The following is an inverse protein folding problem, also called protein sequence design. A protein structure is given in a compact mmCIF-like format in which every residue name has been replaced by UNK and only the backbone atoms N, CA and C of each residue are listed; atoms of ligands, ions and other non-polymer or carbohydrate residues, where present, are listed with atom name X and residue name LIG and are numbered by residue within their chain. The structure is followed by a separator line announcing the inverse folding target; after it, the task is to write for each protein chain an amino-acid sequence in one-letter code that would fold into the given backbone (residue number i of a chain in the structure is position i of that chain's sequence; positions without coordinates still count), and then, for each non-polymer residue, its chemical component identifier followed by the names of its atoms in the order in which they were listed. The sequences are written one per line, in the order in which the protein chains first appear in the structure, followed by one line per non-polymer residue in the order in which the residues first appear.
data_IF_826741355949
#
_entry.id   IF_826741355949
#
_cell.length_a   1.000
_cell.length_b   1.000
_cell.length_c   1.000
_cell.angle_alpha   90.00
_cell.angle_beta   90.00
_cell.angle_gamma   90.00
#
_symmetry.space_group_name_H-M   'P 1'
#
loop_
_entity.id
_entity.type
_entity.pdbx_description
1 polymer ?
#
# COMPACT_ATOMS: atom_id res chain seq x y z
N UNK A 1 5.10 -7.45 -3.97
CA UNK A 1 4.42 -7.60 -2.78
C UNK A 1 3.43 -8.53 -2.86
N UNK A 2 2.79 -9.76 -2.84
CA UNK A 2 1.89 -9.96 -2.63
C UNK A 2 0.97 -9.94 -1.47
N UNK A 3 0.10 -9.55 -1.97
CA UNK A 3 -1.18 -8.49 -1.20
C UNK A 3 -1.83 -10.15 -0.14
N UNK A 4 -2.10 -11.01 -0.75
CA UNK A 4 -2.85 -11.97 -0.35
C UNK A 4 -1.99 -12.87 1.02
N UNK A 5 -0.42 -13.14 0.12
CA UNK A 5 0.08 -13.76 1.55
C UNK A 5 0.94 -13.22 2.35
N UNK A 6 0.90 -11.21 1.76
CA UNK A 6 1.68 -10.67 2.76
C UNK A 6 3.03 -10.77 2.78
N UNK A 7 3.76 -10.99 1.32
CA UNK A 7 5.14 -10.93 1.15
C UNK A 7 5.90 -10.66 0.53
N UNK A 8 6.87 -9.83 0.19
CA UNK A 8 8.04 -9.91 -0.74
C UNK A 8 8.24 -11.19 -1.51
N UNK A 9 8.17 -11.08 -3.11
CA UNK A 9 8.50 -12.24 -4.01
C UNK A 9 8.84 -11.90 -5.25
N UNK A 10 9.30 -12.45 -5.85
CA UNK A 10 9.80 -11.92 -7.59
C UNK A 10 9.01 -13.08 -8.20
N UNK A 11 8.19 -13.96 -7.99
CA UNK A 11 7.46 -14.82 -8.56
C UNK A 11 5.83 -14.27 -8.69
N UNK A 12 4.99 -14.36 -9.48
CA UNK A 12 3.76 -13.75 -9.59
C UNK A 12 2.89 -15.47 -9.25
N UNK A 13 2.08 -15.28 -8.55
CA UNK A 13 1.11 -15.87 -8.28
C UNK A 13 0.08 -16.47 -9.36
N UNK A 14 -1.38 -17.22 -8.86
CA UNK A 14 -2.30 -17.53 -9.93
C UNK A 14 -3.77 -16.64 -9.99
N UNK A 15 -3.03 -15.68 -8.53
CA UNK A 15 -4.33 -14.14 -8.65
C UNK A 15 -3.67 -13.16 -8.78
N UNK A 16 -4.95 -12.28 -8.56
CA UNK A 16 -4.09 -10.96 -9.28
C UNK A 16 -4.04 -9.80 -8.18
N UNK A 17 -3.62 -10.17 -7.16
CA UNK A 17 -3.59 -9.72 -5.82
C UNK A 17 -1.81 -8.95 -5.49
N UNK A 18 -1.19 -8.14 -6.15
CA UNK A 18 -0.11 -8.16 -5.87
C UNK A 18 -0.23 -6.07 -6.46
N UNK A 19 0.96 -6.23 -5.70
CA UNK A 19 1.63 -4.72 -6.21
C UNK A 19 2.49 -4.89 -7.40
N UNK A 20 2.19 -3.63 -8.10
CA UNK A 20 3.32 -3.60 -9.23
C UNK A 20 4.43 -3.55 -8.66
N UNK A 21 5.68 -3.65 -9.41
CA UNK A 21 7.15 -3.00 -9.05
C UNK A 21 7.19 -2.13 -8.29
N UNK A 22 7.07 -0.51 -9.08
CA UNK A 22 7.20 0.71 -8.94
C UNK A 22 6.25 0.40 -7.17
N UNK A 23 5.32 0.31 -6.87
CA UNK A 23 4.49 0.11 -5.69
C UNK A 23 5.37 -0.16 -4.88
N UNK A 24 5.33 -1.65 -5.07
CA UNK A 24 6.34 -2.75 -4.28
C UNK A 24 7.44 -1.78 -3.67
N UNK A 25 8.32 -1.49 -4.42
CA UNK A 25 9.41 -0.81 -3.64
C UNK A 25 9.44 0.21 -2.92
N UNK A 26 7.90 1.25 -3.14
CA UNK A 26 8.01 2.37 -2.44
C UNK A 26 7.79 1.51 -0.97
N UNK A 27 6.64 0.48 -1.57
CA UNK A 27 6.24 0.09 0.34
C UNK A 27 7.08 -0.52 1.00
N UNK A 28 8.56 -1.29 0.54
CA UNK A 28 9.46 -1.42 1.10
C UNK A 28 10.45 -0.62 1.32
N UNK A 29 10.71 0.82 1.07
CA UNK A 29 11.08 1.70 1.71
C UNK A 29 10.42 2.54 2.57
N UNK A 30 9.17 2.71 2.26
CA UNK A 30 8.56 2.99 3.89
C UNK A 30 8.42 1.74 4.89
N UNK A 31 8.64 0.96 4.52
CA UNK A 31 8.58 -0.25 5.74
C UNK A 31 10.41 0.05 6.30
N UNK A 32 11.27 0.03 5.81
CA UNK A 32 12.23 0.29 6.30
C UNK A 32 12.46 1.75 6.92
N UNK A 33 12.21 2.62 6.36
CA UNK A 33 11.93 3.83 6.95
C UNK A 33 11.35 4.10 8.48
N UNK A 34 12.07 4.99 9.01
CA UNK A 34 11.39 4.88 10.86
C UNK A 34 10.09 6.32 10.49
N UNK A 35 9.09 5.82 11.11
CA UNK A 35 7.52 6.69 11.37
C UNK A 35 8.19 8.25 11.37
N UNK A 36 9.14 8.47 12.06
CA UNK A 36 9.45 9.89 12.14
C UNK A 36 9.95 10.34 10.93
N UNK A 37 10.85 9.94 10.28
CA UNK A 37 11.91 9.85 8.26
C UNK A 37 10.58 10.18 6.98
N UNK A 38 9.35 8.67 7.65
CA UNK A 38 9.03 8.58 6.54
C UNK A 38 8.69 9.86 5.42
N UNK A 39 8.39 10.70 5.86
CA UNK A 39 8.04 11.73 4.98
C UNK A 39 9.22 12.47 4.44
N UNK A 40 10.60 11.94 3.90
CA UNK A 40 11.39 11.82 3.27
C UNK A 40 11.16 10.67 1.87
N UNK A 41 10.67 9.63 2.10
CA UNK A 41 9.90 9.08 0.98
C UNK A 41 9.22 9.65 0.15
N UNK A 42 10.03 10.05 -1.13
CA UNK A 42 8.95 10.64 -1.94
C UNK A 42 8.24 10.06 -3.36
N UNK A 43 7.41 9.93 -2.51
CA UNK A 43 5.96 9.46 -3.33
C UNK A 43 4.92 10.69 -3.99
N UNK A 44 4.84 10.01 -5.07
CA UNK A 44 3.94 11.30 -6.41
C UNK A 44 2.59 10.92 -5.46
N UNK A 45 1.42 11.90 -5.88
CA UNK A 45 0.19 11.95 -5.49
C UNK A 45 -0.55 11.01 -5.99
N UNK A 46 -0.62 10.57 -6.87
CA UNK A 46 -0.61 9.93 -7.79
C UNK A 46 -0.51 8.14 -7.31
N UNK A 47 0.86 8.00 -6.97
CA UNK A 47 1.64 6.62 -6.35
C UNK A 47 0.80 6.68 -4.77
N UNK A 48 1.08 7.88 -4.70
CA UNK A 48 0.37 7.45 -3.10
C UNK A 48 -0.58 7.26 -2.76
N UNK A 49 -1.88 7.57 -3.61
CA UNK A 49 -3.53 7.23 -3.89
C UNK A 49 -3.21 5.85 -4.34
N UNK A 50 -2.54 5.05 -5.46
CA UNK A 50 -2.18 3.44 -5.85
C UNK A 50 -1.94 2.87 -4.07
N UNK A 51 -1.00 3.08 -3.91
CA UNK A 51 -0.39 2.55 -2.64
C UNK A 51 -1.29 2.54 -1.71
N UNK A 52 -1.76 3.59 -1.15
CA UNK A 52 -2.86 3.55 -0.35
C UNK A 52 -4.28 2.65 -0.34
N UNK A 53 -5.05 2.70 -1.76
CA UNK A 53 -5.71 1.45 -2.08
C UNK A 53 -5.50 0.27 -2.13
N UNK A 54 -4.31 0.11 -2.45
CA UNK A 54 -3.31 -1.38 -2.18
C UNK A 54 -3.82 -1.75 -0.97
N UNK A 55 -2.64 -1.34 0.08
CA UNK A 55 -2.75 -1.24 1.50
C UNK A 55 -4.23 -1.43 1.95
N UNK A 56 -5.73 -0.94 1.64
CA UNK A 56 -6.76 -1.06 2.42
C UNK A 56 -6.86 -2.06 1.79
N UNK A 57 -7.30 -3.09 0.56
CA UNK A 57 -7.41 -3.97 0.21
C UNK A 57 -6.32 -5.07 0.59
N UNK A 58 -5.15 -4.94 0.89
CA UNK A 58 -4.50 -5.90 2.11
C UNK A 58 -4.83 -6.10 3.32
N UNK A 59 -5.65 -4.68 4.20
CA UNK A 59 -6.52 -4.99 5.07
C UNK A 59 -7.53 -6.06 5.31
N UNK A 60 -8.24 -5.38 3.85
CA UNK A 60 -9.48 -6.36 3.47
C UNK A 60 -9.47 -7.91 3.74
N UNK A 61 -8.40 -8.42 2.99
CA UNK A 61 -8.08 -9.89 2.77
C UNK A 61 -7.40 -10.33 4.03
N UNK A 62 -7.12 -9.59 5.29
CA UNK A 62 -6.58 -10.08 6.44
C UNK A 62 -7.87 -10.06 7.79
N UNK A 63 -8.65 -8.95 7.54
CA UNK A 63 -9.23 -8.54 8.79
C UNK A 63 -10.63 -8.64 8.30
N UNK A 64 -11.52 -9.48 9.21
CA UNK A 64 -12.83 -9.75 9.15
C UNK A 64 -13.53 -8.65 9.21
N UNK A 65 -14.32 -8.19 8.96
CA UNK A 65 -15.77 -7.32 9.05
C UNK A 65 -14.85 -5.84 8.47
N UNK A 66 -13.76 -5.79 8.32
CA UNK A 66 -12.98 -4.42 8.23
C UNK A 66 -13.70 -3.67 7.47
N UNK A 67 -14.14 -2.16 7.97
CA UNK A 67 -15.11 -1.31 7.47
C UNK A 67 -14.98 -0.57 6.31
N UNK A 68 -15.25 -0.01 5.31
CA UNK A 68 -15.27 0.91 4.18
C UNK A 68 -14.46 2.42 4.40
N UNK A 69 -13.33 2.14 4.06
CA UNK A 69 -12.57 3.10 4.43
C UNK A 69 -12.33 4.07 3.31
N UNK A 70 -12.98 5.30 3.11
CA UNK A 70 -13.07 6.45 2.09
C UNK A 70 -11.50 6.83 2.15
N UNK A 71 -10.64 6.74 1.08
CA UNK A 71 -9.59 6.81 1.04
C UNK A 71 -9.42 8.37 0.66
N UNK A 72 -10.47 8.62 -0.29
CA UNK A 72 -10.28 10.35 -0.50
C UNK A 72 -10.59 11.50 0.33
N UNK A 73 -11.20 10.89 1.23
CA UNK A 73 -11.19 11.75 2.38
C UNK A 73 -10.24 12.08 3.45
N UNK A 74 -9.91 10.54 3.27
CA UNK A 74 -8.08 10.75 4.36
C UNK A 74 -7.12 11.84 3.76
N UNK A 75 -7.01 11.66 2.35
CA UNK A 75 -6.01 12.92 1.37
C UNK A 75 -6.66 13.93 1.40
N UNK A 76 -7.55 14.46 1.75
CA UNK A 76 -8.77 15.70 1.51
C UNK A 76 -8.23 16.56 2.54
N UNK A 77 -7.86 16.59 3.58
CA UNK A 77 -7.88 17.33 4.75
C UNK A 77 -6.18 18.21 5.35
N UNK A 78 -5.87 17.94 4.28
CA UNK A 78 -4.46 19.15 4.08
C UNK A 78 -4.13 19.77 2.95
N UNK A 79 -5.36 20.51 2.14
CA UNK A 79 -4.82 21.63 1.35
C UNK A 79 -5.94 22.26 1.63
#
# INVERSE_FOLDING_TARGET
FDLKEGVFTNMVGEHTYFLAPPLAALLYELLETDLEQCHQVKISREDRRKLLQNLLDYYRLHLENFPEINAHLILQEVF
#
